data_IF_224846041893
#
_entry.id   IF_224846041893
#
_cell.length_a   1.000
_cell.length_b   1.000
_cell.length_c   1.000
_cell.angle_alpha   90.00
_cell.angle_beta   90.00
_cell.angle_gamma   90.00
#
_symmetry.space_group_name_H-M   'P 1'
#
loop_
_entity.id
_entity.type
_entity.pdbx_description
1 polymer ?
#
# COMPACT_ATOMS: atom_id res chain seq x y z
N UNK A 1 10.38 -10.45 -11.77
CA UNK A 1 10.13 -9.76 -12.44
C UNK A 1 10.98 -9.54 -13.93
N UNK A 2 12.14 -10.40 -14.27
CA UNK A 2 13.30 -10.54 -15.04
C UNK A 2 12.63 -11.38 -16.42
N UNK A 3 11.75 -12.47 -16.18
CA UNK A 3 11.00 -13.47 -16.81
C UNK A 3 9.85 -12.54 -17.95
N UNK A 4 9.46 -11.35 -17.43
CA UNK A 4 8.15 -10.35 -18.77
C UNK A 4 8.49 -9.41 -19.54
N UNK A 5 7.48 -9.42 -20.06
CA UNK A 5 7.74 -8.54 -21.54
C UNK A 5 7.15 -7.31 -21.48
N UNK A 6 7.14 -6.74 -19.81
CA UNK A 6 7.40 -5.59 -19.57
C UNK A 6 8.56 -4.39 -19.93
N UNK A 7 7.92 -3.10 -20.52
CA UNK A 7 9.17 -1.90 -20.36
C UNK A 7 9.99 -2.33 -18.97
N UNK A 8 11.15 -1.69 -19.18
CA UNK A 8 11.67 -0.60 -18.14
C UNK A 8 10.91 -0.10 -16.64
N UNK A 9 10.18 0.73 -17.30
CA UNK A 9 8.90 1.78 -16.63
C UNK A 9 7.95 1.35 -16.19
N UNK A 10 7.32 0.05 -16.99
CA UNK A 10 6.51 -0.89 -16.28
C UNK A 10 6.77 -1.53 -14.78
N UNK A 11 7.91 -2.32 -15.38
CA UNK A 11 8.96 -3.17 -14.37
C UNK A 11 8.79 -2.33 -12.80
N UNK A 12 9.80 -0.96 -13.34
CA UNK A 12 9.57 -0.32 -12.01
C UNK A 12 8.17 0.03 -11.38
N UNK A 13 6.96 0.53 -12.22
CA UNK A 13 5.77 0.64 -11.38
C UNK A 13 5.12 -0.40 -10.64
N UNK A 14 5.10 -1.21 -11.16
CA UNK A 14 4.72 -2.60 -10.67
C UNK A 14 5.40 -3.10 -9.52
N UNK A 15 6.78 -2.82 -9.34
CA UNK A 15 7.65 -3.63 -8.50
C UNK A 15 7.18 -2.34 -7.20
N UNK A 16 7.23 -1.27 -7.68
CA UNK A 16 6.38 -0.08 -6.64
C UNK A 16 4.81 -0.17 -6.05
N UNK A 17 4.50 -0.79 -7.03
CA UNK A 17 2.61 -1.02 -6.29
C UNK A 17 2.65 -2.32 -5.84
N UNK A 18 3.32 -3.62 -6.02
CA UNK A 18 3.57 -4.37 -4.99
C UNK A 18 3.99 -4.39 -3.86
N UNK A 19 5.65 -3.64 -4.17
CA UNK A 19 6.02 -3.43 -2.62
C UNK A 19 5.39 -2.52 -1.42
N UNK A 20 4.97 -1.34 -2.27
CA UNK A 20 4.31 -0.50 -1.46
C UNK A 20 3.16 -0.61 -1.18
N UNK A 21 2.02 -1.85 -1.46
CA UNK A 21 0.59 -2.06 -1.05
C UNK A 21 1.55 -3.49 -0.07
N UNK A 22 2.02 -4.10 0.04
CA UNK A 22 2.85 -4.78 1.34
C UNK A 22 3.17 -3.65 2.17
N UNK A 23 3.74 -2.84 2.08
CA UNK A 23 4.04 -2.01 2.51
C UNK A 23 3.31 -1.34 4.20
N UNK A 24 2.68 -0.52 2.94
CA UNK A 24 1.09 -0.23 3.44
C UNK A 24 -0.16 -0.08 3.87
N UNK A 25 0.32 -1.76 4.15
CA UNK A 25 -1.30 -2.31 3.84
C UNK A 25 -2.25 -2.53 5.13
N UNK A 26 -1.41 -2.22 6.04
CA UNK A 26 -2.64 -1.82 7.70
C UNK A 26 -3.14 -0.13 7.14
N UNK A 27 -2.52 0.62 6.83
CA UNK A 27 -3.22 1.56 6.49
C UNK A 27 -4.33 1.38 5.22
N UNK A 28 -3.76 0.75 4.26
CA UNK A 28 -4.88 0.56 3.32
C UNK A 28 -6.37 -0.31 3.69
N UNK A 29 -5.90 -1.13 4.17
CA UNK A 29 -6.50 -2.22 4.96
C UNK A 29 -7.78 -1.33 5.62
N UNK A 30 -7.07 -0.40 6.68
CA UNK A 30 -8.05 0.87 7.45
C UNK A 30 -9.02 1.79 6.55
N UNK A 31 -8.43 2.12 5.48
CA UNK A 31 -9.45 2.92 4.42
C UNK A 31 -10.13 1.74 3.47
N UNK A 32 -10.09 0.83 3.35
CA UNK A 32 -10.65 -0.31 2.74
C UNK A 32 -12.27 -0.70 3.70
N UNK A 33 -11.60 -0.98 4.93
CA UNK A 33 -12.58 -1.97 5.81
C UNK A 33 -14.28 -1.36 6.13
N UNK A 34 -14.52 0.22 6.19
CA UNK A 34 -15.61 0.48 5.90
C UNK A 34 -16.18 0.59 4.87
N UNK A 35 -15.65 -0.21 3.93
CA UNK A 35 -16.45 0.64 2.38
C UNK A 35 -17.07 -0.67 1.93
N UNK A 36 -16.11 -2.00 2.22
CA UNK A 36 -16.04 -3.28 2.13
C UNK A 36 -17.15 -3.79 3.27
N UNK A 37 -18.50 -3.63 2.51
CA UNK A 37 -19.57 -4.27 3.61
C UNK A 37 -20.01 -5.69 3.38
N UNK A 38 -19.94 -6.12 2.24
CA UNK A 38 -20.43 -7.62 1.64
C UNK A 38 -18.73 -8.41 1.84
N UNK A 39 -19.17 -9.61 1.92
CA UNK A 39 -18.17 -10.54 1.56
C UNK A 39 -17.62 -10.67 0.02
N UNK A 40 -16.01 -10.63 -0.32
CA UNK A 40 -15.64 -10.90 -1.39
C UNK A 40 -15.21 -12.29 -1.82
N UNK A 41 -16.38 -12.76 -2.72
CA UNK A 41 -16.00 -14.06 -3.00
C UNK A 41 -14.81 -14.33 -3.91
N UNK A 42 -14.34 -13.63 -4.82
CA UNK A 42 -13.30 -13.94 -5.42
C UNK A 42 -12.05 -13.46 -4.72
N UNK A 43 -10.99 -14.23 -4.66
CA UNK A 43 -9.66 -13.98 -3.64
C UNK A 43 -8.97 -12.68 -4.42
N UNK A 44 -8.95 -12.81 -5.17
CA UNK A 44 -8.27 -11.41 -6.21
C UNK A 44 -8.69 -9.91 -5.90
N UNK A 45 -9.96 -9.80 -5.93
CA UNK A 45 -10.64 -8.72 -5.32
C UNK A 45 -10.16 -8.07 -4.04
N UNK A 46 -9.55 -8.78 -3.38
CA UNK A 46 -9.10 -7.88 -1.65
C UNK A 46 -7.98 -7.02 -2.26
N UNK A 47 -6.37 -8.24 -2.81
CA UNK A 47 -5.12 -7.46 -3.34
C UNK A 47 -5.49 -6.23 -4.44
N UNK A 48 -6.48 -6.11 -5.87
CA UNK A 48 -6.73 -5.50 -5.89
C UNK A 48 -7.21 -4.50 -5.65
N UNK A 49 -8.09 -4.39 -5.18
CA UNK A 49 -8.70 -3.35 -4.13
C UNK A 49 -7.49 -2.55 -3.41
N UNK A 50 -6.94 -3.64 -2.63
CA UNK A 50 -5.66 -2.70 -1.95
C UNK A 50 -4.16 -1.90 -3.31
N UNK A 51 -4.32 -2.66 -4.07
CA UNK A 51 -3.08 -2.00 -4.81
C UNK A 51 -3.64 -0.57 -5.77
N UNK A 52 -5.23 -0.54 -5.81
CA UNK A 52 -5.53 0.46 -6.29
C UNK A 52 -5.95 1.34 -5.13
N UNK A 53 -5.83 1.38 -4.30
CA UNK A 53 -6.11 2.32 -3.05
C UNK A 53 -4.53 2.72 -2.78
N UNK A 54 -3.73 1.65 -2.73
CA UNK A 54 -2.10 2.09 -2.85
C UNK A 54 -1.49 3.29 -3.42
N UNK A 55 -2.13 2.95 -5.09
CA UNK A 55 -1.57 3.92 -5.99
C UNK A 55 -2.62 5.26 -6.00
N UNK A 56 -3.83 5.31 -5.22
CA UNK A 56 -4.67 6.37 -4.94
C UNK A 56 -3.90 7.67 -4.18
N UNK A 57 -3.54 6.83 -3.39
CA UNK A 57 -3.29 7.60 -1.85
C UNK A 57 -1.66 8.07 -2.13
N UNK A 58 -0.73 7.25 -3.27
CA UNK A 58 0.70 7.22 -2.59
C UNK A 58 1.56 7.80 -4.00
N UNK A 59 0.32 7.75 -5.45
CA UNK A 59 1.21 7.46 -6.44
C UNK A 59 0.43 8.95 -7.58
N UNK A 60 1.03 10.37 -6.89
CA UNK A 60 0.69 11.11 -7.82
C UNK A 60 0.62 11.37 -8.67
N UNK A 61 1.70 10.45 -10.03
CA UNK A 61 1.52 10.64 -11.38
C UNK A 61 0.11 9.94 -12.01
N UNK A 62 -0.82 8.89 -11.56
CA UNK A 62 -1.29 8.37 -11.94
C UNK A 62 -3.31 9.13 -11.92
N UNK A 63 -3.24 9.30 -12.95
CA UNK A 63 -5.02 10.04 -12.70
C UNK A 63 -5.94 9.30 -12.05
N UNK A 64 -6.70 9.43 -11.31
CA UNK A 64 -8.03 8.74 -10.20
C UNK A 64 -8.64 7.97 -11.79
N UNK A 65 -9.06 8.46 -12.18
CA UNK A 65 -9.86 7.88 -13.54
C UNK A 65 -9.20 6.87 -14.02
N UNK A 66 -8.00 6.90 -14.18
CA UNK A 66 -7.19 5.47 -14.94
C UNK A 66 -7.27 4.17 -13.79
N UNK A 67 -6.92 5.02 -12.35
CA UNK A 67 -6.81 3.50 -11.58
C UNK A 67 -8.05 2.97 -11.32
N UNK A 68 -9.28 3.62 -11.82
CA UNK A 68 -10.54 2.97 -11.48
C UNK A 68 -11.14 2.41 -12.16
N UNK A 69 -10.92 2.86 -13.61
CA UNK A 69 -10.44 1.97 -14.96
C UNK A 69 -10.17 0.74 -15.42
N UNK A 70 -8.83 1.06 -14.82
CA UNK A 70 -7.79 0.25 -15.13
C UNK A 70 -8.23 -1.09 -13.82
N UNK A 71 -8.75 -0.99 -13.05
CA UNK A 71 -9.13 -1.74 -11.80
C UNK A 71 -10.28 -2.68 -12.37
N UNK A 72 -11.11 -2.06 -12.93
CA UNK A 72 -12.45 -2.44 -13.55
C UNK A 72 -12.41 -3.07 -14.66
N UNK A 73 -11.22 -2.85 -15.35
CA UNK A 73 -10.97 -3.87 -16.23
C UNK A 73 -10.33 -5.34 -16.09
N UNK A 74 -9.09 -4.82 -14.82
CA UNK A 74 -8.76 -6.04 -14.31
C UNK A 74 -10.05 -7.42 -13.94
N UNK A 75 -10.88 -6.33 -12.57
CA UNK A 75 -11.59 -6.90 -12.01
C UNK A 75 -12.80 -8.09 -13.39
N UNK A 76 -12.84 -7.66 -14.53
CA UNK A 76 -13.38 -8.43 -16.08
C UNK A 76 -12.92 -9.24 -16.13
N UNK A 77 -11.57 -9.23 -15.98
CA UNK A 77 -11.22 -10.15 -17.05
C UNK A 77 -10.33 -11.61 -16.23
N UNK A 78 -10.99 -11.46 -14.48
CA UNK A 78 -10.82 -12.17 -13.70
C UNK A 78 -11.60 -12.49 -13.23
N UNK A 79 -12.74 -12.30 -13.68
CA UNK A 79 -14.03 -12.22 -12.86
C UNK A 79 -14.99 -13.55 -13.83
N UNK A 80 -15.32 -14.76 -13.07
CA UNK A 80 -15.71 -15.70 -13.50
C UNK A 80 -17.36 -15.11 -14.28
N UNK A 81 -17.13 -16.14 -15.35
CA UNK A 81 -18.80 -15.93 -16.79
C UNK A 81 -19.96 -16.15 -15.72
N UNK A 82 -20.45 -14.61 -15.98
CA UNK A 82 -21.76 -14.44 -14.84
C UNK A 82 -22.18 -13.83 -13.99
N UNK A 83 -20.10 -13.10 -13.21
CA UNK A 83 -20.16 -12.36 -11.94
C UNK A 83 -20.11 -10.91 -11.73
N UNK A 84 -20.54 -10.16 -10.76
CA UNK A 84 -20.67 -9.04 -10.95
C UNK A 84 -19.40 -8.20 -10.17
N UNK A 85 -18.53 -8.52 -10.11
CA UNK A 85 -17.17 -8.47 -9.41
C UNK A 85 -16.76 -7.21 -9.95
N UNK A 86 -16.25 -6.76 -11.13
CA UNK A 86 -16.21 -5.83 -11.32
C UNK A 86 -17.41 -3.91 -11.04
N UNK A 87 -18.39 -4.42 -10.82
CA UNK A 87 -19.29 -3.48 -10.46
C UNK A 87 -19.25 -2.99 -8.99
N UNK A 88 -18.63 -4.22 -7.96
CA UNK A 88 -18.30 -4.17 -6.83
C UNK A 88 -17.21 -3.05 -6.53
N UNK A 89 -15.80 -3.71 -7.42
CA UNK A 89 -14.56 -2.99 -7.44
C UNK A 89 -15.16 -1.34 -8.17
N UNK A 90 -15.51 -0.95 -9.08
CA UNK A 90 -15.84 0.65 -9.10
C UNK A 90 -16.70 1.04 -8.53
N UNK A 91 -17.80 0.35 -7.28
CA UNK A 91 -18.29 1.27 -6.51
C UNK A 91 -17.17 1.42 -5.53
N UNK A 92 -16.77 0.37 -5.31
CA UNK A 92 -15.87 0.70 -3.84
C UNK A 92 -14.94 1.68 -3.81
N UNK A 93 -14.28 1.31 -5.11
CA UNK A 93 -13.34 2.61 -5.28
C UNK A 93 -13.84 4.04 -5.66
N UNK A 94 -14.72 4.13 -6.85
CA UNK A 94 -15.35 5.34 -6.64
C UNK A 94 -16.10 6.50 -4.95
N UNK A 95 -16.39 5.10 -4.32
CA UNK A 95 -16.93 5.64 -2.92
C UNK A 95 -15.60 6.12 -2.08
N UNK A 96 -14.49 5.20 -2.29
CA UNK A 96 -13.10 5.56 -1.83
C UNK A 96 -12.78 6.93 -1.93
N UNK A 97 -12.53 7.55 -3.13
CA UNK A 97 -12.12 8.61 -3.59
C UNK A 97 -12.94 9.53 -3.52
N UNK A 98 -14.32 9.67 -2.89
CA UNK A 98 -15.51 10.68 -2.95
C UNK A 98 -15.18 10.65 -0.72
N UNK A 99 -14.90 9.79 -0.60
CA UNK A 99 -14.36 9.80 0.95
C UNK A 99 -13.16 10.34 1.46
N UNK A 100 -11.99 9.87 0.39
CA UNK A 100 -10.47 10.36 0.67
C UNK A 100 -10.22 9.63 1.88
N UNK A 101 -9.15 9.90 2.48
CA UNK A 101 -8.29 9.28 3.75
C UNK A 101 -8.87 9.29 4.62
N UNK A 102 -9.48 8.40 5.89
CA UNK A 102 -9.66 8.57 7.07
C UNK A 102 -8.95 7.97 8.00
N UNK A 103 -8.09 8.36 9.56
CA UNK A 103 -7.28 8.04 10.56
C UNK A 103 -8.40 8.14 11.26
N UNK A 104 -7.59 7.25 12.58
CA UNK A 104 -7.78 7.12 14.10
C UNK A 104 -7.83 7.76 14.28
N UNK A 105 -8.84 8.72 15.60
CA UNK A 105 -8.46 9.35 16.26
C UNK A 105 -7.26 9.48 17.04
N UNK A 106 -6.48 10.70 16.90
CA UNK A 106 -5.08 11.27 17.80
C UNK A 106 -4.89 10.76 18.86
N UNK A 107 -5.93 10.65 19.86
CA UNK A 107 -6.32 10.51 21.15
C UNK A 107 -5.28 8.64 21.55
N UNK A 108 -5.72 8.05 20.46
CA UNK A 108 -4.68 6.58 20.56
C UNK A 108 -4.06 6.64 19.82
N UNK A 109 -2.79 7.14 20.28
CA UNK A 109 -1.69 7.82 19.38
C UNK A 109 -0.82 6.30 19.11
N UNK A 110 -0.71 5.28 20.18
CA UNK A 110 -0.79 4.04 19.22
C UNK A 110 -1.11 3.60 18.01
N UNK A 111 -2.62 3.58 18.35
CA UNK A 111 -3.38 2.93 17.31
C UNK A 111 -3.51 3.94 15.78
N UNK A 112 -3.32 5.12 16.19
CA UNK A 112 -3.08 6.22 15.39
C UNK A 112 -1.67 5.87 14.90
N UNK A 113 -0.55 5.86 15.26
CA UNK A 113 0.44 5.54 14.41
C UNK A 113 1.07 4.52 13.70
N UNK A 114 -0.22 3.72 14.55
CA UNK A 114 0.11 2.24 13.66
C UNK A 114 -0.27 2.15 12.40
N UNK A 115 -1.57 2.75 12.64
CA UNK A 115 -2.81 2.65 10.96
C UNK A 115 -1.95 3.79 10.19
N UNK A 116 -1.34 5.06 10.63
CA UNK A 116 -1.08 6.28 9.25
C UNK A 116 0.36 5.67 8.68
N UNK A 117 1.60 5.14 9.90
CA UNK A 117 3.04 4.83 9.39
C UNK A 117 2.74 3.13 8.78
N UNK A 118 1.51 2.42 9.38
CA UNK A 118 1.46 1.05 8.39
C UNK A 118 2.51 0.02 9.50
N UNK A 119 2.38 0.24 10.84
CA UNK A 119 3.45 -0.98 11.66
C UNK A 119 2.21 -1.55 12.12
N UNK A 120 2.75 -2.90 13.16
CA UNK A 120 1.50 -3.17 13.80
C UNK A 120 2.16 -2.50 15.28
N UNK A 121 0.82 -2.27 16.30
CA UNK A 121 0.64 -1.27 17.20
C UNK A 121 1.88 -2.53 18.42
N UNK A 122 2.13 -3.29 18.85
CA UNK A 122 3.37 -3.61 19.60
C UNK A 122 4.88 -2.98 18.65
N UNK A 123 4.80 -3.07 17.67
CA UNK A 123 6.18 -2.00 17.25
C UNK A 123 6.17 -0.78 17.88
N UNK A 124 4.86 0.25 17.69
CA UNK A 124 4.81 1.47 17.75
C UNK A 124 4.57 1.75 19.26
N UNK A 125 4.19 1.32 20.17
CA UNK A 125 4.42 1.13 21.51
C UNK A 125 5.85 0.58 21.99
N UNK A 126 6.61 -0.18 21.33
CA UNK A 126 7.86 0.03 21.69
C UNK A 126 8.55 1.41 21.82
N UNK A 127 8.68 1.59 20.46
CA UNK A 127 9.54 2.38 19.70
C UNK A 127 9.35 4.11 20.83
N UNK A 128 7.83 4.32 21.56
CA UNK A 128 7.39 5.16 22.17
C UNK A 128 8.08 5.20 23.42
N UNK A 129 7.98 3.93 24.09
CA UNK A 129 8.11 3.56 25.28
C UNK A 129 9.62 3.76 25.33
N UNK A 130 10.55 3.51 24.38
CA UNK A 130 11.95 3.45 24.74
C UNK A 130 12.74 5.30 23.91
N UNK A 131 11.47 5.71 23.14
CA UNK A 131 12.09 6.79 22.14
C UNK A 131 11.41 7.85 22.62
N UNK A 132 10.22 7.44 22.59
CA UNK A 132 8.90 8.70 23.05
C UNK A 132 8.83 9.76 21.23
N UNK A 133 7.97 10.26 21.50
CA UNK A 133 6.71 10.90 20.58
C UNK A 133 7.67 11.00 19.18
N UNK A 134 8.42 11.93 19.37
CA UNK A 134 9.02 12.57 18.12
C UNK A 134 10.05 11.75 17.09
N UNK A 135 10.76 10.93 18.05
CA UNK A 135 11.59 9.93 17.46
C UNK A 135 10.94 8.89 17.05
N UNK A 136 10.36 7.93 17.56
CA UNK A 136 9.09 6.75 16.62
C UNK A 136 8.15 8.07 15.96
N UNK A 137 8.23 8.87 15.62
CA UNK A 137 7.24 9.27 14.25
C UNK A 137 8.65 9.02 13.42
N UNK A 138 9.79 9.77 13.30
CA UNK A 138 11.02 9.83 12.91
C UNK A 138 11.59 8.61 12.40
N UNK A 139 12.01 7.53 12.99
CA UNK A 139 11.53 6.04 13.23
C UNK A 139 11.14 5.26 12.05
N UNK A 140 9.68 5.35 12.40
CA UNK A 140 8.29 5.21 11.61
C UNK A 140 8.32 5.87 10.47
N UNK A 141 8.55 7.00 9.76
CA UNK A 141 8.39 7.83 8.53
C UNK A 141 9.87 6.87 8.00
N UNK A 142 11.35 6.99 8.43
CA UNK A 142 12.60 6.61 7.75
C UNK A 142 12.15 5.25 7.42
N UNK A 143 11.39 4.40 7.89
CA UNK A 143 11.51 2.90 7.84
C UNK A 143 10.45 2.99 6.81
N UNK A 144 9.23 3.57 6.22
CA UNK A 144 8.78 3.73 4.82
C UNK A 144 9.49 4.63 3.54
N UNK A 145 10.47 5.24 3.73
CA UNK A 145 11.34 5.45 2.92
C UNK A 145 12.00 4.62 1.76
N UNK A 146 12.40 4.69 0.77
CA UNK A 146 13.38 3.96 0.11
C UNK A 146 14.53 3.57 0.64
N UNK A 147 15.10 2.22 1.16
CA UNK A 147 17.20 2.42 1.30
C UNK A 147 17.35 3.01 0.51
N UNK A 148 18.38 3.91 1.48
CA UNK A 148 19.73 4.52 0.62
C UNK A 148 20.42 3.09 -0.29
N UNK A 149 21.17 2.96 -1.59
CA UNK A 149 22.10 2.28 -1.38
C UNK A 149 23.35 2.43 -0.93
N UNK A 150 23.65 1.54 -0.23
CA UNK A 150 25.12 1.65 0.46
C UNK A 150 25.52 0.40 -0.18
N UNK A 151 26.97 0.50 -0.33
CA UNK A 151 28.26 -0.19 -1.01
C UNK A 151 29.10 -0.16 -0.47
N UNK A 152 29.72 -1.58 0.15
CA UNK A 152 31.09 -1.89 0.68
C UNK A 152 32.17 -1.81 -0.58
N UNK A 153 32.95 -1.36 0.12
CA UNK A 153 34.24 -1.11 -1.28
C UNK A 153 35.41 -2.44 -0.25
N UNK A 154 35.35 -3.41 -0.87
CA UNK A 154 36.79 -4.15 -0.47
C UNK A 154 38.12 -3.54 -0.83
N UNK A 155 38.92 -3.29 0.67
CA UNK A 155 40.22 -2.99 0.60
C UNK A 155 40.46 -3.58 -0.50
N UNK A 156 41.38 -3.92 -1.74
CA UNK A 156 42.22 -4.66 -2.00
C UNK A 156 43.54 -4.76 -1.63
N UNK A 157 44.03 -3.56 -0.91
CA UNK A 157 45.44 -3.16 -0.57
C UNK A 157 45.84 -4.62 0.79
N UNK A 158 44.84 -5.13 1.41
CA UNK A 158 45.82 -5.69 2.36
C UNK A 158 45.74 -7.10 1.87
N UNK A 159 46.52 -7.61 0.73
CA UNK A 159 47.40 -8.77 0.75
C UNK A 159 47.96 -9.48 1.86
N UNK A 160 47.89 -10.15 2.75
CA UNK A 160 48.71 -10.86 3.08
C UNK A 160 50.03 -11.67 2.38
#
# INVERSE_FOLDING_TARGET
MEKSQLSPIDKALTTQIVYGTVQYKLYLEYQLKSLVKTKLKEDYLWPLLLMSAYQYFFLDKIPTASIVDEANKLAKSYSPKGSQSYRLVNGILRSLVRRGEILPEEKDAVKYMSIKYSYPQWLVKYCLDHFGKAKTISILQAGNMPSVNSIRIADMSKKR
#
